data_IF_660674093423
#
_entry.id   IF_660674093423
#
_cell.length_a   1.000
_cell.length_b   1.000
_cell.length_c   1.000
_cell.angle_alpha   90.00
_cell.angle_beta   90.00
_cell.angle_gamma   90.00
#
_symmetry.space_group_name_H-M   'P 1'
#
loop_
_entity.id
_entity.type
_entity.pdbx_description
1 polymer ?
#
# COMPACT_ATOMS: atom_id res chain seq x y z
N UNK A 1 12.64 -28.24 -2.48
CA UNK A 1 12.26 -27.39 -3.42
C UNK A 1 10.76 -26.87 -2.62
N UNK A 2 11.46 -24.98 -2.30
CA UNK A 2 9.78 -24.29 -2.44
C UNK A 2 8.15 -24.60 -3.22
N UNK A 3 7.28 -25.19 -2.50
CA UNK A 3 6.25 -25.41 -3.40
C UNK A 3 5.69 -24.00 -3.94
N UNK A 4 5.18 -24.01 -5.12
CA UNK A 4 4.64 -22.83 -5.81
C UNK A 4 2.87 -22.87 -5.71
N UNK A 5 2.36 -21.85 -5.70
CA UNK A 5 0.84 -21.64 -6.18
C UNK A 5 0.49 -20.49 -7.20
N UNK A 6 -0.20 -20.58 -8.29
CA UNK A 6 -0.94 -19.75 -8.73
C UNK A 6 -1.94 -19.32 -8.36
N UNK A 7 -2.44 -18.15 -7.71
CA UNK A 7 -3.62 -17.64 -7.21
C UNK A 7 -3.93 -16.32 -7.89
N UNK A 8 -4.78 -15.63 -7.09
CA UNK A 8 -5.37 -14.02 -7.44
C UNK A 8 -4.69 -13.06 -6.02
N UNK A 9 -5.03 -11.84 -6.55
CA UNK A 9 -4.72 -10.87 -4.80
C UNK A 9 -6.02 -11.41 -3.96
N UNK A 10 -7.28 -11.80 -4.62
CA UNK A 10 -8.17 -11.66 -3.46
C UNK A 10 -8.03 -13.20 -2.63
N UNK A 11 -7.27 -13.75 -3.24
CA UNK A 11 -6.75 -15.29 -2.30
C UNK A 11 -5.86 -14.93 -1.21
N UNK A 12 -5.15 -13.96 -1.15
CA UNK A 12 -3.72 -13.86 -0.27
C UNK A 12 -4.12 -12.38 0.67
N UNK A 13 -5.28 -11.73 -0.01
CA UNK A 13 -5.53 -10.79 0.58
C UNK A 13 -6.88 -10.14 0.34
N UNK A 14 -7.57 -9.15 1.51
CA UNK A 14 -8.82 -8.13 0.87
C UNK A 14 -8.18 -6.78 0.68
N UNK A 15 -8.67 -6.76 -0.83
CA UNK A 15 -8.36 -5.79 -1.53
C UNK A 15 -9.45 -4.37 -1.07
N UNK A 16 -8.61 -3.07 -0.26
CA UNK A 16 -9.99 -2.04 0.09
C UNK A 16 -9.23 -1.34 -0.75
N UNK A 17 -10.70 -0.02 -1.17
CA UNK A 17 -10.31 1.05 -1.89
C UNK A 17 -10.47 2.17 -0.87
N UNK A 18 -9.84 3.19 -0.77
CA UNK A 18 -10.18 4.85 -0.47
C UNK A 18 -11.22 5.44 -0.61
N UNK A 19 -11.49 6.53 -0.01
CA UNK A 19 -12.23 7.74 -0.24
C UNK A 19 -12.48 8.81 0.43
N UNK A 20 -12.45 10.06 -0.57
CA UNK A 20 -12.05 11.50 -0.16
C UNK A 20 -13.47 12.06 0.78
N UNK A 21 -13.14 12.40 2.26
CA UNK A 21 -14.42 13.41 3.08
C UNK A 21 -14.64 14.88 2.03
N UNK A 22 -15.87 15.08 2.05
CA UNK A 22 -15.94 16.19 1.76
C UNK A 22 -14.83 17.44 1.95
N UNK A 23 -14.15 18.04 1.43
CA UNK A 23 -13.30 19.03 2.03
C UNK A 23 -13.89 20.57 1.43
N UNK A 24 -15.47 20.24 1.23
CA UNK A 24 -16.15 21.77 1.43
C UNK A 24 -16.41 21.89 3.46
N UNK A 25 -16.21 20.67 4.49
CA UNK A 25 -16.52 20.65 5.23
C UNK A 25 -15.41 20.65 6.50
N UNK A 26 -15.55 21.68 6.39
CA UNK A 26 -14.16 21.44 7.88
C UNK A 26 -14.28 20.88 9.11
N UNK A 27 -15.38 20.50 9.34
CA UNK A 27 -15.61 19.40 10.75
C UNK A 27 -14.81 17.86 10.55
N UNK A 28 -14.62 17.24 8.80
CA UNK A 28 -14.12 16.53 8.53
C UNK A 28 -12.66 15.93 8.88
N UNK A 29 -11.97 17.29 8.73
CA UNK A 29 -10.59 17.40 8.89
C UNK A 29 -9.78 18.00 10.53
N UNK A 30 -10.49 19.19 10.60
CA UNK A 30 -10.40 19.67 11.65
C UNK A 30 -9.97 19.46 12.51
N UNK A 31 -8.64 19.39 13.59
CA UNK A 31 -8.75 18.41 14.94
C UNK A 31 -8.63 16.93 14.52
N UNK A 32 -8.54 16.37 13.21
CA UNK A 32 -8.51 15.30 12.68
C UNK A 32 -6.88 14.23 13.49
N UNK A 33 -7.36 13.28 14.08
CA UNK A 33 -6.21 11.98 14.52
C UNK A 33 -5.78 10.73 13.89
N UNK A 34 -6.82 10.53 12.67
CA UNK A 34 -7.48 9.79 11.85
C UNK A 34 -5.85 10.03 10.86
N UNK A 35 -4.93 9.15 10.52
CA UNK A 35 -3.97 9.69 9.60
C UNK A 35 -4.76 8.88 8.38
N UNK A 36 -4.71 10.37 7.12
CA UNK A 36 -5.20 10.24 5.84
C UNK A 36 -5.02 10.15 4.53
N UNK A 37 -3.82 9.25 3.93
CA UNK A 37 -2.76 8.44 3.13
C UNK A 37 -3.62 9.12 1.63
N UNK A 38 -2.31 9.77 1.03
CA UNK A 38 -2.92 10.04 -0.11
C UNK A 38 -1.72 9.61 -1.36
N UNK A 39 -1.83 9.48 -3.05
CA UNK A 39 -0.75 9.00 -3.56
C UNK A 39 0.56 10.40 -3.84
N UNK A 40 -0.04 11.51 -3.11
CA UNK A 40 1.07 12.43 -3.26
C UNK A 40 2.08 12.27 -2.06
N UNK A 41 1.39 12.14 -1.16
CA UNK A 41 2.16 11.60 0.47
C UNK A 41 3.16 10.21 -0.16
N UNK A 42 2.84 9.69 -1.52
CA UNK A 42 3.51 8.51 -1.30
C UNK A 42 4.71 9.39 -2.85
N UNK A 43 4.79 10.18 -3.15
CA UNK A 43 5.48 11.04 -4.24
C UNK A 43 6.29 11.23 -3.94
N UNK A 44 7.04 12.03 -2.46
CA UNK A 44 8.21 12.21 -2.04
C UNK A 44 8.32 10.95 -0.86
N UNK A 45 7.82 10.03 -0.87
CA UNK A 45 8.11 9.20 0.46
C UNK A 45 9.24 8.13 0.20
N UNK A 46 10.62 7.88 0.75
CA UNK A 46 11.65 7.23 0.09
C UNK A 46 11.23 6.17 1.38
N UNK A 47 10.84 5.47 2.21
CA UNK A 47 10.79 4.86 3.40
C UNK A 47 9.88 3.82 2.49
N UNK A 48 9.84 2.66 3.68
CA UNK A 48 8.50 1.46 3.53
C UNK A 48 7.22 1.58 4.13
N UNK A 49 7.75 2.00 5.44
CA UNK A 49 6.59 1.93 6.09
C UNK A 49 6.23 3.59 6.32
N UNK A 50 4.84 3.78 6.11
CA UNK A 50 4.42 4.98 6.37
C UNK A 50 3.10 5.01 7.62
N UNK A 51 3.32 6.03 8.40
CA UNK A 51 2.49 6.21 9.61
C UNK A 51 1.27 7.17 9.50
N UNK A 52 1.50 8.13 8.15
CA UNK A 52 0.75 9.22 8.12
C UNK A 52 1.34 10.18 6.95
N UNK A 53 0.74 10.82 6.77
CA UNK A 53 0.46 11.44 5.63
C UNK A 53 0.66 13.55 5.59
N UNK A 54 0.15 14.27 4.88
CA UNK A 54 -0.01 16.11 4.95
C UNK A 54 -1.04 16.04 6.07
N UNK A 55 -2.05 15.09 5.85
CA UNK A 55 -3.36 15.42 6.49
C UNK A 55 -4.05 13.97 7.21
N UNK A 56 -5.26 14.73 8.25
CA UNK A 56 -5.50 13.40 9.02
C UNK A 56 -6.64 13.90 9.09
N UNK A 57 -7.94 13.23 9.26
CA UNK A 57 -9.21 13.01 9.05
C UNK A 57 -9.96 12.98 10.46
N UNK A 58 -11.20 13.41 10.92
CA UNK A 58 -11.72 13.33 12.20
C UNK A 58 -12.72 11.55 12.30
N UNK A 59 -13.35 11.76 13.20
CA UNK A 59 -14.18 10.21 13.37
C UNK A 59 -15.31 10.98 12.07
N UNK A 60 -15.97 11.98 12.64
CA UNK A 60 -16.99 12.86 11.60
C UNK A 60 -16.55 12.70 10.18
N UNK A 61 -15.32 12.86 9.36
CA UNK A 61 -14.74 12.56 8.01
C UNK A 61 -14.68 11.28 8.40
N UNK A 62 -14.18 9.93 8.74
CA UNK A 62 -14.83 8.73 8.57
C UNK A 62 -15.99 8.58 7.93
N UNK A 63 -16.76 8.83 9.17
CA UNK A 63 -18.29 8.07 9.04
C UNK A 63 -18.93 8.93 7.78
N UNK A 64 -18.36 9.57 7.12
CA UNK A 64 -18.84 10.79 6.17
C UNK A 64 -18.56 10.29 4.71
N UNK A 65 -18.05 9.06 4.15
CA UNK A 65 -17.50 8.69 3.35
C UNK A 65 -17.14 6.95 3.07
N UNK A 66 -17.33 6.58 2.00
CA UNK A 66 -16.49 5.25 2.09
C UNK A 66 -15.76 4.49 2.97
N UNK A 67 -14.62 5.40 3.02
CA UNK A 67 -12.91 5.13 3.62
C UNK A 67 -13.26 3.92 4.15
N UNK A 68 -12.31 3.43 4.57
CA UNK A 68 -12.15 2.41 5.65
C UNK A 68 -10.85 2.37 6.40
N UNK A 69 -10.87 2.06 7.88
CA UNK A 69 -9.49 2.01 8.69
C UNK A 69 -9.04 0.74 8.55
N UNK A 70 -7.83 1.49 7.52
CA UNK A 70 -7.05 -0.18 7.44
C UNK A 70 -6.05 -0.25 8.23
N UNK A 71 -6.20 -2.11 9.25
CA UNK A 71 -5.02 -2.09 10.30
C UNK A 71 -3.53 -1.60 10.03
N UNK A 72 -2.94 -1.88 10.66
CA UNK A 72 -1.33 -1.94 10.58
C UNK A 72 -0.62 -3.19 9.36
N UNK A 73 0.19 -3.16 9.00
CA UNK A 73 0.62 -4.07 8.05
C UNK A 73 -0.14 -4.00 7.19
N UNK A 74 -1.41 -3.14 6.89
CA UNK A 74 -1.68 -2.95 5.24
C UNK A 74 -0.98 -3.24 4.44
N UNK A 75 -0.52 -3.57 2.98
CA UNK A 75 -0.11 -3.01 2.02
C UNK A 75 -1.02 -1.61 0.79
N UNK A 76 -0.09 -0.41 1.00
CA UNK A 76 -1.16 0.52 0.47
C UNK A 76 -0.53 0.25 -1.24
N UNK A 77 -1.03 0.50 -1.81
CA UNK A 77 -0.68 0.76 -3.71
C UNK A 77 -1.98 1.20 -4.16
N UNK A 78 -0.95 2.52 -4.92
CA UNK A 78 -1.86 3.79 -5.34
C UNK A 78 -2.33 2.59 -6.85
N UNK A 79 -3.45 3.35 -7.26
CA UNK A 79 -4.47 2.78 -7.90
C UNK A 79 -4.17 3.58 -9.58
N UNK A 80 -3.84 4.49 -8.92
CA UNK A 80 -4.35 6.18 -10.18
C UNK A 80 -3.18 7.17 -9.36
N UNK A 81 -2.60 7.61 -10.94
CA UNK A 81 -2.04 9.52 -10.47
C UNK A 81 -0.73 9.44 -9.55
N UNK A 82 0.47 8.47 -9.78
CA UNK A 82 0.70 7.29 -10.45
C UNK A 82 0.11 5.93 -10.28
N UNK A 83 0.10 5.32 -11.26
CA UNK A 83 -0.16 3.91 -10.40
C UNK A 83 1.40 3.28 -10.18
N UNK A 84 1.12 2.31 -8.77
CA UNK A 84 2.22 1.56 -8.42
C UNK A 84 3.32 1.96 -7.26
N UNK A 85 2.85 3.43 -6.55
CA UNK A 85 3.41 4.03 -5.27
C UNK A 85 2.84 2.23 -4.31
N UNK A 86 4.03 2.03 -3.27
CA UNK A 86 3.89 1.16 -2.78
C UNK A 86 4.30 1.19 -0.93
N UNK A 87 3.63 1.14 0.05
CA UNK A 87 4.15 1.29 1.07
C UNK A 87 3.32 0.33 2.12
N UNK A 88 3.98 0.23 3.37
CA UNK A 88 3.58 -0.41 4.30
C UNK A 88 2.74 0.35 5.39
N UNK A 89 1.65 0.37 5.68
CA UNK A 89 0.97 1.09 7.21
C UNK A 89 1.42 0.92 8.58
N UNK A 90 2.09 1.61 8.58
CA UNK A 90 3.03 1.05 9.96
C UNK A 90 2.41 1.10 11.35
N UNK A 91 0.93 1.60 11.23
CA UNK A 91 -0.07 1.94 12.30
C UNK A 91 -1.59 2.00 11.40
N UNK A 92 -2.70 1.84 12.13
CA UNK A 92 -3.77 2.22 11.13
C UNK A 92 -4.18 3.39 10.63
N UNK A 93 -4.44 3.43 9.65
CA UNK A 93 -4.66 4.59 8.35
C UNK A 93 -5.70 4.56 7.54
N UNK A 94 -6.20 5.28 7.13
CA UNK A 94 -7.20 5.75 5.97
C UNK A 94 -6.36 6.24 4.76
N UNK A 95 -7.09 5.62 3.63
CA UNK A 95 -6.64 6.11 2.00
C UNK A 95 -7.86 6.92 1.57
N UNK A 96 -7.28 7.44 0.50
CA UNK A 96 -8.11 8.65 -0.49
C UNK A 96 -9.06 7.50 -1.71
N UNK A 97 -9.35 7.74 -2.50
CA UNK A 97 -9.68 6.79 -3.90
C UNK A 97 -8.61 6.65 -4.86
N UNK A 98 -7.49 7.51 -4.45
CA UNK A 98 -6.12 6.58 -5.26
C UNK A 98 -5.61 5.70 -5.11
N UNK A 99 -6.17 5.13 -3.91
CA UNK A 99 -5.75 3.68 -3.46
C UNK A 99 -6.45 2.46 -3.90
N UNK A 100 -5.84 1.18 -3.97
CA UNK A 100 -6.35 -0.42 -4.14
C UNK A 100 -5.43 -1.01 -2.76
N UNK A 101 -5.75 -1.05 -1.62
CA UNK A 101 -4.48 -1.42 -0.78
C UNK A 101 -4.99 -2.64 -0.16
N UNK A 102 -3.80 -3.80 -0.11
CA UNK A 102 -4.34 -5.26 0.53
C UNK A 102 -4.11 -4.96 1.83
N UNK A 103 -4.99 -5.98 2.37
CA UNK A 103 -4.99 -5.98 3.52
C UNK A 103 -4.48 -8.00 3.28
N UNK A 104 -3.30 -8.45 4.33
CA UNK A 104 -2.90 -9.50 3.79
C UNK A 104 -3.87 -10.14 4.62
N UNK A 105 -3.85 -11.48 4.58
CA UNK A 105 -4.56 -12.76 5.15
C UNK A 105 -3.51 -13.16 6.39
N UNK A 106 -4.13 -14.31 6.87
CA UNK A 106 -3.47 -15.52 7.83
C UNK A 106 -2.18 -16.08 7.32
N UNK A 107 -2.54 -16.46 6.26
CA UNK A 107 -1.45 -16.93 5.05
C UNK A 107 -0.98 -16.23 4.20
N UNK A 108 -0.42 -14.99 4.25
CA UNK A 108 0.47 -14.14 3.36
C UNK A 108 0.90 -13.59 4.93
N UNK A 109 2.27 -13.30 4.57
CA UNK A 109 3.51 -12.55 5.18
C UNK A 109 3.29 -10.90 4.44
N UNK A 110 2.60 -9.96 5.21
CA UNK A 110 2.95 -8.45 4.55
C UNK A 110 3.97 -8.08 3.88
N UNK A 111 5.26 -8.76 4.81
CA UNK A 111 6.64 -7.79 3.52
C UNK A 111 6.37 -8.58 2.34
N UNK A 112 6.18 -9.77 2.59
CA UNK A 112 6.26 -10.65 1.30
C UNK A 112 5.41 -9.93 0.30
N UNK A 113 4.16 -9.47 0.35
CA UNK A 113 3.07 -8.75 -0.41
C UNK A 113 3.75 -7.56 -0.53
N UNK A 114 3.98 -6.62 -0.07
CA UNK A 114 4.75 -5.42 -0.03
C UNK A 114 5.54 -5.35 -0.94
N UNK A 115 6.60 -6.59 -0.87
CA UNK A 115 7.65 -7.31 -2.70
C UNK A 115 6.98 -7.51 -4.10
N UNK A 116 5.78 -8.51 -3.21
CA UNK A 116 5.06 -9.08 -4.57
C UNK A 116 4.61 -7.64 -5.26
N UNK A 117 3.87 -7.03 -4.68
CA UNK A 117 3.09 -5.67 -5.66
C UNK A 117 4.54 -4.38 -5.98
N UNK A 118 5.43 -4.44 -5.63
CA UNK A 118 6.50 -3.52 -6.14
C UNK A 118 6.75 -4.51 -7.18
N UNK A 119 6.89 -5.75 -7.25
CA UNK A 119 7.87 -6.86 -8.69
C UNK A 119 6.52 -6.34 -9.59
N UNK A 120 5.08 -6.72 -9.47
CA UNK A 120 4.28 -6.83 -10.16
C UNK A 120 3.80 -5.56 -10.70
N UNK A 121 4.40 -4.75 -10.49
CA UNK A 121 4.00 -3.07 -10.74
C UNK A 121 3.76 -2.93 -11.62
N UNK A 122 4.40 -3.19 -12.94
CA UNK A 122 4.37 -3.20 -14.47
C UNK A 122 2.93 -3.59 -14.66
N UNK A 123 3.10 -4.66 -14.47
CA UNK A 123 2.37 -5.66 -15.12
C UNK A 123 0.74 -5.26 -14.35
N UNK A 124 0.68 -4.83 -13.55
CA UNK A 124 -0.28 -4.02 -12.56
C UNK A 124 -1.04 -2.92 -13.09
N UNK A 125 0.28 -2.00 -13.41
CA UNK A 125 -0.14 -0.78 -14.66
C UNK A 125 -0.70 -0.85 -15.80
N UNK A 126 -0.10 -1.93 -16.62
CA UNK A 126 -0.87 -2.38 -17.98
C UNK A 126 -2.27 -2.98 -17.70
N UNK A 127 -2.74 -3.45 -16.52
CA UNK A 127 -4.28 -3.70 -16.68
C UNK A 127 -4.91 -2.22 -15.93
N UNK A 128 -4.42 -1.42 -16.12
CA UNK A 128 -5.34 -0.07 -15.89
C UNK A 128 -6.05 0.49 -17.15
N UNK A 129 -7.03 1.07 -17.13
CA UNK A 129 -8.21 1.34 -17.66
C UNK A 129 -8.31 3.11 -18.08
N UNK A 130 -8.74 3.17 -18.76
CA UNK A 130 -8.96 4.79 -18.96
C UNK A 130 -8.17 6.13 -20.23
N UNK A 131 -8.26 6.23 -21.14
CA UNK A 131 -8.48 6.87 -22.05
C UNK A 131 -7.31 7.77 -21.32
N UNK A 132 -7.87 9.06 -20.27
CA UNK A 132 -7.34 9.96 -20.35
C UNK A 132 -6.38 10.13 -18.99
N UNK A 133 -6.89 9.54 -17.99
CA UNK A 133 -6.02 8.84 -16.44
C UNK A 133 -6.34 7.26 -16.42
N UNK A 134 -5.29 6.63 -16.50
CA UNK A 134 -5.48 4.97 -16.36
C UNK A 134 -5.34 5.26 -14.72
N UNK A 135 -6.14 4.46 -14.54
CA UNK A 135 -6.91 3.52 -13.03
C UNK A 135 -6.71 2.17 -12.68
N UNK A 136 -6.39 1.32 -11.42
CA UNK A 136 -6.68 -0.07 -11.55
C UNK A 136 -7.77 -0.23 -10.94
N UNK A 137 -9.25 -0.40 -11.13
CA UNK A 137 -10.35 -0.77 -10.78
C UNK A 137 -10.35 -1.87 -9.34
N UNK A 138 -11.01 -1.71 -8.52
CA UNK A 138 -10.79 -2.80 -7.40
C UNK A 138 -10.92 -4.19 -7.60
N UNK A 139 -11.82 -4.47 -8.64
CA UNK A 139 -11.89 -5.71 -9.55
C UNK A 139 -10.98 -6.32 -10.38
N UNK A 140 -10.20 -5.26 -11.28
CA UNK A 140 -9.44 -5.81 -11.99
C UNK A 140 -7.81 -6.17 -10.48
N UNK A 141 -7.57 -5.65 -9.52
CA UNK A 141 -6.52 -5.76 -8.53
C UNK A 141 -7.02 -6.69 -7.67
N UNK A 142 -7.85 -7.23 -8.15
CA UNK A 142 -8.90 -8.57 -6.83
C UNK A 142 -8.21 -9.68 -8.43
N UNK A 143 -8.51 -9.68 -9.02
CA UNK A 143 -8.89 -10.57 -10.01
C UNK A 143 -7.06 -10.84 -10.57
N UNK A 144 -5.71 -9.62 -10.14
CA UNK A 144 -4.42 -9.99 -10.70
C UNK A 144 -3.93 -11.25 -10.11
N UNK A 145 -3.80 -11.95 -11.53
CA UNK A 145 -2.82 -13.36 -11.04
C UNK A 145 -1.38 -13.46 -10.91
N UNK A 146 -0.88 -13.61 -9.56
CA UNK A 146 0.26 -14.01 -9.21
C UNK A 146 0.86 -15.09 -8.54
N UNK A 147 1.67 -15.33 -8.27
CA UNK A 147 2.37 -17.01 -7.80
C UNK A 147 3.34 -16.78 -6.79
N UNK A 148 2.67 -17.49 -5.52
CA UNK A 148 3.13 -17.40 -4.50
C UNK A 148 3.54 -18.84 -3.63
N UNK A 149 4.10 -18.57 -2.77
CA UNK A 149 5.04 -19.86 -1.90
C UNK A 149 3.72 -20.04 -1.17
N UNK A 150 3.53 -21.60 -1.12
CA UNK A 150 2.48 -22.22 -0.80
C UNK A 150 2.76 -21.77 1.35
N UNK A 151 3.92 -22.28 1.59
CA UNK A 151 4.40 -21.76 3.01
C UNK A 151 4.65 -20.82 3.77
N UNK A 152 4.17 -19.75 4.30
CA UNK A 152 4.42 -18.84 4.90
C UNK A 152 5.56 -18.69 5.41
N UNK A 153 6.67 -20.04 5.79
CA UNK A 153 7.54 -19.72 6.16
C UNK A 153 8.63 -19.36 4.82
N UNK A 154 8.48 -19.92 3.83
CA UNK A 154 8.75 -19.82 2.54
C UNK A 154 9.04 -18.64 2.17
N UNK A 155 7.86 -18.16 2.36
CA UNK A 155 7.41 -16.16 2.12
C UNK A 155 8.89 -15.28 2.77
N UNK A 156 8.58 -15.91 4.08
CA UNK A 156 9.65 -14.99 4.61
C UNK A 156 10.91 -15.22 4.72
N UNK A 157 11.49 -16.37 4.54
CA UNK A 157 12.96 -16.82 3.97
C UNK A 157 13.13 -15.84 2.26
N UNK A 158 11.96 -15.70 1.85
CA UNK A 158 12.57 -14.64 0.25
C UNK A 158 12.58 -13.32 1.11
N UNK A 159 11.96 -12.97 1.87
CA UNK A 159 11.59 -11.54 2.51
C UNK A 159 12.69 -11.15 3.01
N UNK A 160 13.42 -12.19 3.65
CA UNK A 160 14.49 -11.78 4.66
C UNK A 160 15.82 -11.51 3.92
N UNK A 161 16.10 -12.25 2.46
CA UNK A 161 17.08 -11.31 1.49
C UNK A 161 16.75 -10.35 1.45
N UNK A 162 15.68 -9.72 0.86
CA UNK A 162 15.22 -8.51 0.26
C UNK A 162 15.11 -7.50 1.56
N UNK A 163 14.40 -7.65 2.80
CA UNK A 163 14.41 -6.82 3.47
C UNK A 163 15.72 -6.45 4.34
N UNK A 164 16.84 -7.29 4.18
CA UNK A 164 18.43 -6.84 4.52
C UNK A 164 18.60 -5.94 3.61
N UNK A 165 18.50 -6.18 2.21
CA UNK A 165 19.36 -5.68 1.40
C UNK A 165 18.26 -4.63 1.11
N UNK A 166 17.87 -3.98 1.56
CA UNK A 166 16.47 -2.36 1.59
C UNK A 166 16.96 -1.84 2.72
N UNK A 167 17.06 -2.81 3.60
CA UNK A 167 17.40 -1.91 4.92
C UNK A 167 19.40 -1.38 5.01
N UNK A 168 19.64 -2.28 4.41
CA UNK A 168 21.17 -1.60 3.61
C UNK A 168 21.04 -0.77 2.92
N UNK A 169 20.01 -0.77 2.11
CA UNK A 169 19.92 0.71 0.99
C UNK A 169 19.62 1.60 1.59
N UNK A 170 18.86 1.78 2.99
CA UNK A 170 18.22 2.93 3.79
C UNK A 170 18.99 3.42 5.05
N UNK A 171 20.40 2.46 5.41
CA UNK A 171 20.87 2.73 6.18
C UNK A 171 22.17 3.64 5.14
N UNK A 172 22.64 2.70 4.59
CA UNK A 172 23.71 3.84 3.15
C UNK A 172 22.94 5.25 2.93
N UNK A 173 22.01 5.30 2.69
CA UNK A 173 21.05 6.63 2.46
C UNK A 173 21.00 7.99 3.57
N UNK A 174 20.92 7.15 4.72
CA UNK A 174 21.41 8.01 6.00
C UNK A 174 22.44 8.56 6.31
N UNK A 175 23.70 7.68 5.95
CA UNK A 175 25.03 7.95 6.26
C UNK A 175 25.30 8.72 5.13
N UNK A 176 24.70 8.80 4.03
CA UNK A 176 24.98 9.93 2.71
C UNK A 176 24.53 11.52 3.20
N UNK A 177 23.45 11.52 3.72
CA UNK A 177 22.80 12.30 4.36
C UNK A 177 23.63 13.24 5.08
N UNK A 178 24.03 12.27 6.45
CA UNK A 178 25.02 12.76 7.38
C UNK A 178 26.62 13.21 7.01
N UNK A 179 26.65 12.62 6.07
CA UNK A 179 27.99 13.16 5.10
C UNK A 179 28.25 14.48 4.43
N UNK A 180 26.76 14.90 4.09
CA UNK A 180 26.89 15.96 3.39
C UNK A 180 26.27 17.13 4.17
N UNK A 181 26.13 17.25 5.47
CA UNK A 181 25.26 18.10 6.16
C UNK A 181 26.82 18.49 6.87
#
# INVERSE_FOLDING_TARGET
MAEWKKCTISDIGTVIGGATPSTKKSENYDGGQIPWITPKDLSTFSGRYISRGDRNITEVGLKSCSTQLLPAHSVLFSSRAPIGYVAIAQNEVCTNQGFKSVVPNENTDYLFLYYLLKYNKETIEHMGSGTTFKEVSGNTMKGIHVKVPVSIEEQRKIVGVLDALDTKIEDNEKINKNLAA
#
